data_IF_509098148193
#
_entry.id   IF_509098148193
#
_cell.length_a   1.000
_cell.length_b   1.000
_cell.length_c   1.000
_cell.angle_alpha   90.00
_cell.angle_beta   90.00
_cell.angle_gamma   90.00
#
_symmetry.space_group_name_H-M   'P 1'
#
loop_
_entity.id
_entity.type
_entity.pdbx_description
1 polymer ?
#
# COMPACT_ATOMS: atom_id res chain seq x y z
N UNK A 1 6.34 -5.53 35.01
CA UNK A 1 6.66 -6.38 33.65
C UNK A 1 5.12 -6.15 32.89
N UNK A 2 4.99 -6.78 31.45
CA UNK A 2 4.16 -6.36 30.73
C UNK A 2 3.50 -7.83 30.82
N UNK A 3 2.59 -7.87 31.45
CA UNK A 3 1.61 -8.73 31.35
C UNK A 3 0.18 -9.16 30.41
N UNK A 4 -0.31 -10.37 30.03
CA UNK A 4 -1.89 -10.10 29.32
C UNK A 4 -3.06 -9.33 30.50
N UNK A 5 -2.36 -9.79 31.56
CA UNK A 5 -3.34 -9.23 32.80
C UNK A 5 -3.12 -7.72 33.02
N UNK A 6 -2.20 -7.11 32.40
CA UNK A 6 -1.92 -5.64 32.83
C UNK A 6 -2.35 -4.96 31.71
N UNK A 7 -2.11 -5.43 30.36
CA UNK A 7 -2.66 -5.13 28.93
C UNK A 7 -4.07 -5.23 29.47
N UNK A 8 -4.67 -6.36 29.34
CA UNK A 8 -6.33 -6.54 30.13
C UNK A 8 -6.90 -5.15 30.91
N UNK A 9 -6.12 -4.72 31.85
CA UNK A 9 -6.58 -4.13 32.76
C UNK A 9 -6.84 -2.04 32.45
N UNK A 10 -5.07 -2.18 31.29
CA UNK A 10 -5.02 -1.12 30.71
C UNK A 10 -6.38 -0.62 29.68
N UNK A 11 -6.81 -1.61 29.10
CA UNK A 11 -7.78 -1.90 28.22
C UNK A 11 -9.75 -1.54 28.44
N UNK A 12 -9.62 -2.22 29.74
CA UNK A 12 -10.84 -1.95 30.20
C UNK A 12 -10.79 -0.16 31.10
N UNK A 13 -9.46 0.19 31.67
CA UNK A 13 -9.94 1.52 32.03
C UNK A 13 -10.11 2.97 31.16
N UNK A 14 -9.10 1.98 29.81
CA UNK A 14 -9.46 2.77 28.55
C UNK A 14 -10.75 3.02 28.29
N UNK A 15 -11.58 1.90 28.15
CA UNK A 15 -13.06 1.84 27.46
C UNK A 15 -13.95 2.24 28.36
N UNK A 16 -13.67 2.25 29.98
CA UNK A 16 -13.95 3.33 30.69
C UNK A 16 -14.43 4.62 30.65
N UNK A 17 -13.03 5.13 30.44
CA UNK A 17 -12.90 6.92 30.32
C UNK A 17 -13.54 7.22 29.07
N UNK A 18 -13.00 6.24 28.38
CA UNK A 18 -13.01 6.91 26.37
C UNK A 18 -13.84 6.51 25.60
N UNK A 19 -14.94 4.96 26.44
CA UNK A 19 -15.72 4.51 25.28
C UNK A 19 -16.66 5.16 24.63
N UNK A 20 -17.18 6.19 24.92
CA UNK A 20 -18.81 6.90 24.33
C UNK A 20 -17.92 7.74 23.24
N UNK A 21 -16.84 8.14 23.29
CA UNK A 21 -15.89 8.82 22.04
C UNK A 21 -15.65 7.47 21.04
N UNK A 22 -15.32 6.36 20.97
CA UNK A 22 -14.96 5.12 20.08
C UNK A 22 -15.89 5.17 18.98
N UNK A 23 -15.28 5.55 18.31
CA UNK A 23 -16.69 4.62 16.92
C UNK A 23 -15.73 2.81 16.72
N UNK A 24 -17.55 2.32 17.27
CA UNK A 24 -17.03 0.38 16.47
C UNK A 24 -16.37 0.06 15.26
N UNK A 25 -15.46 -0.87 14.77
CA UNK A 25 -14.86 -0.99 13.53
C UNK A 25 -15.57 -1.94 13.12
N UNK A 26 -16.48 -1.77 11.94
CA UNK A 26 -17.48 -2.20 11.25
C UNK A 26 -16.48 -3.25 10.92
N UNK A 27 -17.28 -4.48 10.74
CA UNK A 27 -16.95 -5.82 10.03
C UNK A 27 -16.37 -5.49 8.87
N UNK A 28 -15.22 -5.92 8.59
CA UNK A 28 -15.92 -6.37 6.57
C UNK A 28 -17.17 -7.73 6.38
N UNK A 29 -17.42 -7.35 5.16
CA UNK A 29 -18.67 -7.90 4.26
C UNK A 29 -17.65 -9.10 3.73
N UNK A 30 -18.50 -10.37 3.78
CA UNK A 30 -17.74 -11.59 3.29
C UNK A 30 -16.89 -11.23 1.83
N UNK A 31 -17.16 -10.47 1.09
CA UNK A 31 -16.82 -9.88 -0.28
C UNK A 31 -15.32 -9.56 -0.39
N UNK A 32 -15.38 -8.61 0.51
CA UNK A 32 -14.40 -7.21 1.37
C UNK A 32 -13.23 -8.15 1.67
N UNK A 33 -13.46 -9.00 2.74
CA UNK A 33 -12.81 -10.11 2.95
C UNK A 33 -12.16 -10.99 2.28
N UNK A 34 -12.85 -11.09 1.18
CA UNK A 34 -12.40 -12.56 0.13
C UNK A 34 -11.48 -10.88 -0.66
N UNK A 35 -11.83 -10.17 -1.17
CA UNK A 35 -10.92 -9.51 -1.93
C UNK A 35 -9.16 -9.32 -1.06
N UNK A 36 -9.52 -9.04 0.21
CA UNK A 36 -8.05 -8.89 1.53
C UNK A 36 -7.40 -10.14 1.61
N UNK A 37 -8.46 -11.59 1.57
CA UNK A 37 -7.80 -12.85 1.28
C UNK A 37 -6.90 -13.06 -0.46
N UNK A 38 -7.71 -12.72 -1.27
CA UNK A 38 -6.98 -12.75 -2.26
C UNK A 38 -5.40 -12.35 -2.76
N UNK A 39 -5.63 -10.97 -2.40
CA UNK A 39 -3.94 -9.90 -2.18
C UNK A 39 -3.44 -10.52 -1.29
N UNK A 40 -3.88 -11.38 -0.23
CA UNK A 40 -2.91 -11.47 1.20
C UNK A 40 -1.79 -12.99 0.00
N UNK A 41 -2.97 -13.85 -0.56
CA UNK A 41 -2.44 -14.64 -1.21
C UNK A 41 -1.69 -14.81 -2.44
N UNK A 42 -2.29 -13.98 -2.71
CA UNK A 42 -0.94 -13.38 -4.20
C UNK A 42 -0.15 -13.00 -3.75
N UNK A 43 0.48 -12.02 -2.71
CA UNK A 43 1.72 -11.00 -2.24
C UNK A 43 2.40 -12.71 -1.79
N UNK A 44 2.17 -13.25 -1.17
CA UNK A 44 2.48 -15.19 -0.99
C UNK A 44 3.21 -15.67 -2.03
N UNK A 45 2.42 -15.80 -2.97
CA UNK A 45 2.92 -16.52 -3.65
C UNK A 45 4.06 -15.95 -4.89
N UNK A 46 3.71 -14.47 -4.83
CA UNK A 46 4.58 -13.67 -5.14
C UNK A 46 6.23 -13.64 -4.55
N UNK A 47 5.82 -13.72 -3.15
CA UNK A 47 7.19 -13.99 -2.17
C UNK A 47 8.08 -15.14 -1.98
N UNK A 48 7.02 -16.12 -2.50
CA UNK A 48 7.40 -17.33 -2.67
C UNK A 48 8.51 -17.65 -4.01
N UNK A 49 7.94 -16.85 -4.92
CA UNK A 49 8.14 -16.92 -6.20
C UNK A 49 9.67 -16.25 -6.17
N UNK A 50 9.63 -15.18 -5.34
CA UNK A 50 11.20 -14.64 -5.32
C UNK A 50 12.17 -15.34 -4.68
N UNK A 51 11.69 -16.06 -3.39
CA UNK A 51 12.73 -17.40 -3.07
C UNK A 51 13.13 -18.35 -3.44
N UNK A 52 12.02 -18.80 -4.32
CA UNK A 52 12.69 -19.80 -4.98
C UNK A 52 13.46 -19.56 -6.50
N UNK A 53 13.26 -18.45 -7.22
CA UNK A 53 14.07 -17.90 -8.12
C UNK A 53 15.42 -17.48 -7.66
N UNK A 54 16.02 -16.85 -6.01
CA UNK A 54 17.14 -17.02 -5.56
C UNK A 54 17.67 -18.05 -5.18
N UNK A 55 16.79 -19.14 -4.71
CA UNK A 55 17.31 -20.84 -4.36
C UNK A 55 17.31 -21.60 -5.51
N UNK A 56 17.07 -20.92 -6.86
CA UNK A 56 17.37 -22.18 -7.39
C UNK A 56 18.15 -21.34 -9.04
N UNK A 57 19.19 -20.46 -8.72
CA UNK A 57 19.70 -19.55 -9.61
C UNK A 57 20.17 -20.21 -10.25
N UNK A 58 21.27 -21.26 -10.04
CA UNK A 58 22.02 -21.98 -10.50
C UNK A 58 21.58 -23.45 -11.04
N UNK A 59 20.00 -23.36 -10.61
CA UNK A 59 19.59 -24.31 -12.12
C UNK A 59 19.72 -24.32 -13.59
N UNK A 60 19.25 -24.86 -14.44
CA UNK A 60 19.11 -24.35 -15.39
C UNK A 60 17.94 -24.34 -15.55
N UNK A 61 17.38 -22.55 -16.60
CA UNK A 61 16.41 -22.29 -16.70
C UNK A 61 15.18 -23.12 -17.40
N UNK A 62 15.18 -23.94 -17.93
CA UNK A 62 14.72 -24.99 -18.74
C UNK A 62 14.01 -25.83 -17.81
N UNK A 63 14.52 -26.14 -16.98
CA UNK A 63 14.37 -27.07 -15.61
C UNK A 63 12.92 -26.35 -14.53
N UNK A 64 13.29 -24.99 -14.69
CA UNK A 64 12.70 -24.06 -13.91
C UNK A 64 11.67 -23.04 -14.50
N UNK A 65 11.39 -23.04 -15.65
CA UNK A 65 10.30 -22.38 -16.28
C UNK A 65 9.10 -22.81 -15.93
N UNK A 66 8.66 -24.06 -15.94
CA UNK A 66 7.18 -24.60 -15.93
C UNK A 66 6.98 -23.81 -14.56
N UNK A 67 7.73 -24.23 -13.43
CA UNK A 67 7.32 -23.91 -12.45
C UNK A 67 7.03 -22.61 -11.95
N UNK A 68 8.08 -21.47 -12.73
CA UNK A 68 7.70 -20.28 -12.51
C UNK A 68 6.77 -19.35 -13.22
N UNK A 69 6.20 -20.39 -14.21
CA UNK A 69 5.02 -19.80 -15.01
C UNK A 69 3.70 -20.30 -14.44
N UNK A 70 3.63 -21.79 -13.64
CA UNK A 70 2.19 -21.64 -12.98
C UNK A 70 2.57 -20.69 -11.41
N UNK A 71 3.25 -20.89 -10.87
CA UNK A 71 3.39 -19.25 -9.85
C UNK A 71 2.34 -18.37 -10.60
N UNK A 72 3.25 -17.54 -11.85
CA UNK A 72 3.00 -16.62 -12.16
C UNK A 72 1.38 -16.61 -12.52
N UNK A 73 0.52 -17.55 -13.59
CA UNK A 73 -0.69 -17.99 -13.44
C UNK A 73 -1.33 -18.45 -12.54
N UNK A 74 -0.97 -18.68 -11.24
CA UNK A 74 -1.87 -18.29 -9.79
C UNK A 74 -2.06 -16.91 -9.31
N UNK A 75 -1.20 -16.50 -9.40
CA UNK A 75 -0.64 -14.63 -9.24
C UNK A 75 -1.70 -13.98 -9.55
N UNK A 76 -1.73 -14.29 -11.06
CA UNK A 76 -2.01 -13.11 -12.34
C UNK A 76 -4.34 -13.79 -12.05
N UNK A 77 -4.09 -14.75 -11.52
CA UNK A 77 -5.40 -15.46 -11.10
C UNK A 77 -6.48 -15.17 -9.73
N UNK A 78 -5.35 -15.05 -8.93
CA UNK A 78 -5.71 -13.76 -7.79
C UNK A 78 -6.00 -12.61 -7.89
N UNK A 79 -5.14 -12.03 -8.59
CA UNK A 79 -5.40 -10.64 -9.13
C UNK A 79 -6.79 -10.63 -10.12
N UNK A 80 -7.00 -11.28 -10.74
CA UNK A 80 -7.81 -11.00 -11.75
C UNK A 80 -9.13 -11.47 -10.43
N UNK A 81 -9.35 -12.84 -9.64
CA UNK A 81 -10.57 -12.63 -8.99
C UNK A 81 -11.16 -11.79 -7.74
N UNK A 82 -10.15 -10.86 -7.08
CA UNK A 82 -9.91 -10.20 -6.33
C UNK A 82 -10.30 -8.86 -7.03
N UNK A 83 -10.12 -8.35 -8.31
CA UNK A 83 -10.46 -7.50 -9.60
C UNK A 83 -11.99 -7.61 -9.63
N UNK A 84 -12.31 -8.59 -10.38
CA UNK A 84 -14.21 -9.13 -10.32
C UNK A 84 -14.50 -8.42 -9.05
N UNK A 85 -14.23 -8.76 -7.95
CA UNK A 85 -15.36 -8.92 -6.45
C UNK A 85 -15.56 -7.64 -6.82
N UNK A 86 -14.03 -6.72 -6.70
CA UNK A 86 -14.33 -5.63 -6.05
C UNK A 86 -15.14 -4.62 -7.58
N UNK A 87 -15.31 -4.98 -8.87
CA UNK A 87 -16.17 -4.48 -9.78
C UNK A 87 -17.79 -5.23 -9.14
N UNK A 88 -17.82 -6.22 -8.51
CA UNK A 88 -19.24 -6.36 -8.34
C UNK A 88 -19.74 -5.38 -7.07
N UNK A 89 -18.74 -5.26 -6.11
CA UNK A 89 -19.19 -3.82 -4.83
C UNK A 89 -18.97 -2.54 -5.69
N UNK A 90 -19.32 -2.55 -6.61
CA UNK A 90 -19.23 -1.12 -7.52
C UNK A 90 -17.74 -0.23 -7.04
N UNK A 91 -16.65 -0.70 -7.60
CA UNK A 91 -15.19 -0.14 -6.47
C UNK A 91 -14.85 0.02 -8.10
N UNK A 92 -15.74 -0.36 -9.18
CA UNK A 92 -14.84 0.14 -10.82
C UNK A 92 -14.71 1.30 -11.21
N UNK A 93 -15.28 2.34 -10.63
CA UNK A 93 -14.84 3.98 -11.38
C UNK A 93 -14.19 4.50 -10.25
N UNK A 94 -13.79 4.15 -8.62
CA UNK A 94 -12.76 4.53 -8.02
C UNK A 94 -11.44 3.97 -8.99
N UNK A 95 -11.69 2.18 -8.69
CA UNK A 95 -10.32 1.68 -9.91
C UNK A 95 -9.55 2.20 -10.74
N UNK A 96 -10.38 3.00 -11.42
CA UNK A 96 -10.35 3.14 -13.30
C UNK A 96 -9.84 4.96 -12.73
N UNK A 97 -9.64 5.97 -11.89
CA UNK A 97 -9.81 6.61 -11.18
C UNK A 97 -8.37 6.62 -11.00
N UNK A 98 -8.37 5.54 -10.29
CA UNK A 98 -6.79 5.79 -9.16
C UNK A 98 -5.69 5.13 -10.34
N UNK A 99 -6.14 4.07 -11.35
CA UNK A 99 -5.51 3.44 -12.09
C UNK A 99 -4.65 4.46 -13.62
N UNK A 100 -5.70 5.78 -13.53
CA UNK A 100 -4.86 6.75 -14.26
C UNK A 100 -3.76 7.53 -13.68
N UNK A 101 -3.32 7.42 -12.68
CA UNK A 101 -2.14 8.24 -11.77
C UNK A 101 -0.59 7.48 -12.26
N UNK A 102 0.11 7.76 -13.23
CA UNK A 102 0.99 7.10 -13.27
C UNK A 102 2.13 5.89 -12.39
N UNK A 103 2.24 4.87 -13.16
CA UNK A 103 2.88 4.50 -12.04
C UNK A 103 2.07 3.25 -11.43
N UNK A 104 0.78 3.36 -11.47
CA UNK A 104 -0.33 2.80 -10.57
C UNK A 104 -1.11 1.35 -11.66
N UNK A 105 -0.97 0.58 -11.52
CA UNK A 105 -1.26 -0.47 -12.31
C UNK A 105 -2.86 -1.29 -11.37
N UNK A 106 -3.50 -1.73 -12.29
CA UNK A 106 -4.29 -2.67 -11.70
C UNK A 106 -4.69 -3.30 -10.36
N UNK A 107 -3.57 -3.82 -9.69
CA UNK A 107 -3.58 -4.28 -8.37
C UNK A 107 -3.16 -3.12 -7.64
N UNK A 108 -2.20 -2.25 -7.96
CA UNK A 108 -2.23 -1.43 -7.01
C UNK A 108 -3.29 -0.49 -6.72
N UNK A 109 -4.10 0.09 -8.12
CA UNK A 109 -5.54 0.92 -7.66
C UNK A 109 -6.52 -0.05 -6.84
N UNK A 110 -6.65 -1.63 -7.05
CA UNK A 110 -7.62 -2.43 -6.34
C UNK A 110 -7.19 -2.10 -4.80
N UNK A 111 -5.56 -2.02 -4.36
CA UNK A 111 -5.20 -2.13 -2.73
C UNK A 111 -5.55 -0.94 -2.33
N UNK A 112 -5.26 -0.03 -2.82
CA UNK A 112 -5.28 1.54 -2.68
C UNK A 112 -7.48 1.73 -2.65
N UNK A 113 -8.04 1.31 -3.35
CA UNK A 113 -9.57 1.39 -3.46
C UNK A 113 -10.03 0.52 -1.86
N UNK A 114 -9.47 -0.71 -1.61
CA UNK A 114 -9.87 -1.37 -0.85
C UNK A 114 -9.58 -1.15 0.62
N UNK A 115 -8.65 -0.12 0.47
CA UNK A 115 -7.92 0.63 1.59
C UNK A 115 -8.66 1.36 2.36
N UNK A 116 -9.03 2.57 0.84
CA UNK A 116 -10.06 3.78 1.36
C UNK A 116 -11.31 3.01 1.72
N UNK A 117 -11.80 1.99 1.50
CA UNK A 117 -13.20 1.63 1.83
C UNK A 117 -13.33 1.44 2.90
N UNK A 118 -11.95 0.57 3.75
CA UNK A 118 -12.28 0.37 4.72
C UNK A 118 -12.55 0.73 6.25
N UNK A 119 -12.34 2.61 6.37
CA UNK A 119 -12.47 3.26 6.99
C UNK A 119 -12.81 4.57 7.13
N UNK A 120 -13.55 5.57 7.46
CA UNK A 120 -13.80 6.57 6.94
C UNK A 120 -12.46 7.79 7.42
N UNK A 121 -11.45 8.11 6.52
CA UNK A 121 -10.44 8.97 6.65
C UNK A 121 -10.84 9.78 7.00
N UNK A 122 -10.47 11.22 8.07
CA UNK A 122 -10.62 12.37 7.81
C UNK A 122 -9.53 13.37 6.87
N UNK A 123 -8.36 12.38 6.46
CA UNK A 123 -7.86 13.38 5.76
C UNK A 123 -6.78 12.46 4.91
N UNK A 124 -6.11 12.51 4.22
CA UNK A 124 -5.04 11.88 3.19
C UNK A 124 -3.81 11.32 4.40
N UNK A 125 -3.21 12.68 5.30
CA UNK A 125 -2.31 11.92 6.19
C UNK A 125 -2.51 10.68 6.98
N UNK A 126 -3.57 10.79 7.53
CA UNK A 126 -4.35 9.42 8.55
C UNK A 126 -4.24 8.03 7.10
N UNK A 127 -5.05 8.41 5.94
CA UNK A 127 -5.16 7.41 5.17
C UNK A 127 -3.32 6.97 4.66
N UNK A 128 -2.61 7.55 4.45
CA UNK A 128 -1.03 7.27 4.29
C UNK A 128 -0.70 6.51 5.90
N UNK A 129 -0.86 7.15 6.95
CA UNK A 129 -0.65 6.46 8.65
C UNK A 129 -1.07 5.12 8.19
N UNK A 130 -2.37 4.78 7.78
CA UNK A 130 -2.76 3.74 8.13
C UNK A 130 -2.45 2.58 7.40
N UNK A 131 -1.47 3.01 6.34
CA UNK A 131 -0.86 2.15 5.24
C UNK A 131 1.09 1.87 6.00
N UNK A 132 0.98 2.40 7.07
CA UNK A 132 2.81 2.57 7.35
C UNK A 132 3.73 3.03 6.66
N UNK A 133 2.85 4.09 5.88
CA UNK A 133 4.10 5.11 5.36
C UNK A 133 4.43 6.42 5.94
N UNK A 134 3.93 6.82 7.11
CA UNK A 134 4.21 7.43 7.65
C UNK A 134 5.02 7.61 8.53
N UNK A 135 6.14 8.94 8.42
CA UNK A 135 7.20 9.39 8.82
C UNK A 135 7.88 9.28 10.42
N UNK A 136 8.17 8.30 11.48
CA UNK A 136 8.47 8.62 12.66
C UNK A 136 9.80 9.83 12.60
N UNK A 137 9.37 10.64 13.62
CA UNK A 137 10.10 11.75 13.83
C UNK A 137 10.90 11.18 15.17
N UNK A 138 12.20 10.67 15.85
CA UNK A 138 12.87 10.44 16.68
C UNK A 138 14.21 11.46 17.39
N UNK A 139 13.41 12.42 18.03
CA UNK A 139 13.91 13.58 18.42
C UNK A 139 13.88 13.76 19.74
N UNK A 140 15.20 13.33 20.36
CA UNK A 140 15.07 13.62 21.77
C UNK A 140 16.64 14.49 22.20
N UNK A 141 16.03 15.80 22.54
CA UNK A 141 17.03 16.77 23.05
C UNK A 141 17.96 17.17 22.27
N UNK A 142 19.18 16.69 22.29
CA UNK A 142 20.37 17.12 21.16
C UNK A 142 20.28 16.22 20.18
N UNK A 143 19.64 15.12 20.22
CA UNK A 143 19.88 14.05 18.83
C UNK A 143 18.95 14.31 17.94
N UNK A 144 19.26 14.19 16.67
CA UNK A 144 18.37 14.68 15.24
C UNK A 144 18.32 13.29 14.87
N UNK A 145 17.29 12.48 15.35
CA UNK A 145 17.22 11.17 14.77
C UNK A 145 17.18 10.58 13.25
N UNK A 146 17.74 9.75 12.70
CA UNK A 146 16.97 9.38 11.20
C UNK A 146 15.76 8.73 11.16
N UNK A 147 14.98 9.88 10.06
CA UNK A 147 14.06 9.84 9.92
C UNK A 147 13.66 8.49 9.22
N UNK A 148 12.53 7.69 9.64
CA UNK A 148 12.40 6.18 9.61
C UNK A 148 10.68 5.86 9.06
N UNK A 149 10.28 5.56 8.32
CA UNK A 149 8.83 5.13 8.23
C UNK A 149 8.22 4.25 9.66
N UNK A 150 7.07 4.42 9.67
CA UNK A 150 6.41 3.77 11.40
C UNK A 150 6.33 2.14 10.59
N UNK A 151 6.15 1.98 9.53
CA UNK A 151 6.22 0.54 9.21
C UNK A 151 4.40 -0.48 9.48
N UNK A 152 3.83 0.70 10.71
CA UNK A 152 2.46 0.18 11.43
C UNK A 152 1.61 -0.46 10.10
N UNK A 153 1.36 -0.85 9.46
CA UNK A 153 0.25 -1.17 8.15
C UNK A 153 0.63 -2.37 7.24
N UNK A 154 0.12 -2.75 6.47
CA UNK A 154 0.05 -3.59 5.19
C UNK A 154 1.61 -3.60 5.10
N UNK A 155 2.70 -4.86 4.59
CA UNK A 155 3.46 -4.79 4.18
C UNK A 155 3.16 -4.66 2.35
N UNK A 156 2.00 -5.73 2.07
CA UNK A 156 2.35 -5.61 0.60
C UNK A 156 1.51 -4.21 -0.12
N UNK A 157 0.21 -3.51 0.80
CA UNK A 157 0.41 -1.88 0.66
C UNK A 157 1.68 -1.31 0.32
N UNK A 158 2.70 -1.38 1.05
CA UNK A 158 4.13 -0.42 1.25
C UNK A 158 4.92 -0.61 -0.10
N UNK A 159 4.69 -2.59 -0.06
CA UNK A 159 5.42 -2.92 -1.26
C UNK A 159 4.72 -2.44 -2.88
N UNK A 160 3.53 -1.95 -2.98
CA UNK A 160 2.67 -1.88 -3.98
C UNK A 160 2.80 -0.31 -4.59
N UNK A 161 2.99 0.63 -3.60
CA UNK A 161 3.35 1.89 -3.21
C UNK A 161 4.54 2.42 -3.56
N UNK A 162 5.88 1.21 -3.55
CA UNK A 162 6.99 1.43 -3.77
C UNK A 162 6.87 1.35 -5.38
N UNK A 163 6.36 0.20 -5.33
CA UNK A 163 6.88 0.34 -6.97
C UNK A 163 6.15 0.85 -8.32
N UNK A 164 4.65 1.42 -7.59
CA UNK A 164 3.77 2.74 -7.95
C UNK A 164 5.17 4.29 -8.28
N UNK A 165 5.84 4.10 -6.69
CA UNK A 165 6.72 5.50 -6.89
C UNK A 165 7.79 5.34 -8.36
N UNK A 166 8.40 4.03 -8.22
CA UNK A 166 9.33 3.69 -9.25
C UNK A 166 9.31 3.86 -10.88
N UNK A 167 7.49 3.30 -10.89
CA UNK A 167 7.40 3.09 -12.35
C UNK A 167 6.46 4.47 -12.54
N UNK A 168 6.25 6.11 -11.48
CA UNK A 168 5.44 6.67 -12.31
C UNK A 168 6.70 7.68 -12.41
N UNK A 169 8.02 7.56 -12.15
CA UNK A 169 9.39 8.05 -12.60
C UNK A 169 10.01 8.22 -13.95
N UNK A 170 9.22 6.89 -13.84
CA UNK A 170 10.29 6.27 -15.84
C UNK A 170 9.52 7.00 -16.77
N UNK A 171 8.17 7.88 -16.64
CA UNK A 171 7.78 8.41 -17.80
C UNK A 171 8.03 10.04 -17.41
N UNK A 172 8.90 10.60 -18.15
CA UNK A 172 8.75 11.97 -18.92
C UNK A 172 7.47 12.93 -17.83
N UNK A 173 7.97 13.95 -17.68
CA UNK A 173 6.78 14.86 -16.78
C UNK A 173 7.33 15.20 -15.05
N UNK A 174 6.29 15.83 -14.83
CA UNK A 174 6.03 16.19 -12.86
C UNK A 174 6.65 15.27 -11.83
N UNK A 175 6.29 13.86 -12.53
CA UNK A 175 7.04 13.05 -10.96
C UNK A 175 8.51 12.31 -11.76
N UNK A 176 8.83 12.83 -12.72
CA UNK A 176 10.54 12.62 -12.70
C UNK A 176 11.20 13.39 -11.79
N UNK A 177 10.56 14.95 -12.95
CA UNK A 177 11.52 16.28 -11.99
C UNK A 177 11.34 16.35 -10.75
N UNK A 178 10.12 15.92 -9.87
CA UNK A 178 9.86 15.57 -8.82
C UNK A 178 11.08 14.58 -8.30
N UNK A 179 11.67 13.48 -8.15
CA UNK A 179 12.04 12.60 -8.54
C UNK A 179 13.84 13.16 -8.33
N UNK A 180 13.76 13.88 -9.44
CA UNK A 180 15.32 13.95 -9.65
C UNK A 180 15.36 15.60 -8.79
N UNK A 181 14.55 16.29 -8.37
CA UNK A 181 14.79 16.97 -7.52
C UNK A 181 14.76 16.61 -5.84
N UNK A 182 14.22 15.27 -5.68
CA UNK A 182 14.72 14.71 -4.38
C UNK A 182 15.94 14.08 -4.51
N UNK A 183 16.32 13.42 -5.42
CA UNK A 183 17.87 13.12 -5.22
C UNK A 183 19.02 14.46 -5.26
N UNK A 184 18.75 15.68 -5.62
CA UNK A 184 19.77 16.90 -5.50
C UNK A 184 19.55 17.01 -4.17
N UNK A 185 17.93 17.21 -3.64
CA UNK A 185 18.13 17.54 -1.68
C UNK A 185 18.77 16.20 -1.10
N UNK A 186 19.49 15.30 -1.60
CA UNK A 186 20.36 14.49 -1.02
C UNK A 186 19.43 12.94 -0.49
N UNK A 187 18.13 12.87 -1.08
CA UNK A 187 17.55 11.50 -0.98
C UNK A 187 18.01 10.48 -1.84
N UNK A 188 18.34 9.15 -0.70
CA UNK A 188 18.78 8.01 -1.43
C UNK A 188 17.33 7.82 -2.60
N UNK A 189 17.70 7.11 -3.46
CA UNK A 189 17.00 6.22 -4.35
C UNK A 189 15.60 6.17 -3.82
N UNK A 190 16.12 4.75 -3.09
CA UNK A 190 14.72 4.46 -2.43
C UNK A 190 14.09 5.15 -1.88
N UNK A 191 15.01 6.00 -1.08
CA UNK A 191 14.02 7.33 -0.16
C UNK A 191 12.87 7.94 -0.92
N UNK A 192 13.48 8.50 -2.18
CA UNK A 192 12.70 9.12 -2.73
C UNK A 192 11.58 8.41 -3.68
N UNK A 193 11.62 6.88 -3.76
CA UNK A 193 10.36 6.38 -4.63
C UNK A 193 9.86 5.96 -3.70
N UNK A 194 9.85 5.99 -2.24
CA UNK A 194 9.14 5.86 -0.99
C UNK A 194 7.99 6.86 -0.86
N UNK A 195 8.68 8.01 -1.04
CA UNK A 195 8.21 9.72 -1.01
C UNK A 195 6.94 9.46 -2.25
N UNK A 196 7.60 9.36 -3.52
CA UNK A 196 6.66 9.25 -4.35
C UNK A 196 5.43 8.41 -4.48
N UNK A 197 5.86 6.81 -3.90
CA UNK A 197 4.61 6.39 -3.72
C UNK A 197 3.67 6.85 -2.48
N UNK A 198 3.91 7.53 -1.50
CA UNK A 198 3.16 8.60 -0.51
C UNK A 198 2.53 9.62 -1.00
N UNK A 199 3.26 10.63 -2.08
CA UNK A 199 1.99 11.00 -3.03
C UNK A 199 1.45 10.88 -3.83
N UNK A 200 2.01 9.88 -4.07
CA UNK A 200 0.66 8.69 -5.13
C UNK A 200 -0.40 8.45 -4.43
N UNK A 201 -0.63 8.17 -3.17
CA UNK A 201 -1.48 7.49 -2.20
C UNK A 201 -1.96 8.95 -1.87
N UNK A 202 -1.77 9.48 -1.54
CA UNK A 202 -2.21 11.03 -1.03
C UNK A 202 -3.14 11.74 -1.91
N UNK A 203 -3.02 11.54 -3.27
CA UNK A 203 -3.77 12.34 -4.78
C UNK A 203 -4.96 10.73 -4.83
N UNK A 204 -4.43 10.01 -4.64
CA UNK A 204 -5.55 8.42 -4.80
C UNK A 204 -6.79 8.54 -4.12
N UNK A 205 -6.02 9.07 -2.68
CA UNK A 205 -7.28 9.50 -1.67
C UNK A 205 -7.65 10.75 -2.55
N UNK A 206 -7.51 11.90 -2.62
CA UNK A 206 -8.05 13.48 -3.46
C UNK A 206 -9.17 12.81 -4.41
N UNK A 207 -8.83 11.93 -4.73
CA UNK A 207 -9.24 11.42 -6.13
C UNK A 207 -10.67 10.79 -5.81
N UNK A 208 -10.69 9.62 -5.07
CA UNK A 208 -11.77 8.70 -4.68
C UNK A 208 -12.04 9.80 -3.62
N UNK A 209 -12.03 10.89 -2.95
CA UNK A 209 -13.23 11.80 -2.14
C UNK A 209 -13.77 12.76 -2.63
N UNK A 210 -13.02 12.85 -3.59
CA UNK A 210 -14.06 14.28 -4.86
C UNK A 210 -14.19 13.80 -6.09
N UNK A 211 -14.62 12.34 -5.86
CA UNK A 211 -14.66 11.60 -7.51
C UNK A 211 -14.58 12.37 -8.70
N UNK A 212 -13.26 12.88 -8.70
CA UNK A 212 -12.81 13.00 -9.87
C UNK A 212 -11.72 12.55 -10.67
N UNK A 213 -11.60 12.74 -12.15
CA UNK A 213 -10.41 11.94 -12.41
C UNK A 213 -9.24 13.13 -12.77
N UNK A 214 -8.18 12.48 -12.60
CA UNK A 214 -6.81 12.46 -12.57
C UNK A 214 -6.46 13.46 -14.47
N UNK A 215 -5.93 14.64 -13.39
CA UNK A 215 -5.16 15.68 -15.05
C UNK A 215 -4.34 15.80 -14.37
N UNK A 216 -3.33 15.50 -15.73
CA UNK A 216 -1.82 15.32 -15.57
C UNK A 216 -1.75 17.31 -15.18
N UNK A 217 -1.05 17.93 -14.43
CA UNK A 217 -0.43 19.33 -14.53
C UNK A 217 0.00 19.37 -16.00
N UNK A 218 -0.33 20.73 -16.69
CA UNK A 218 0.57 21.17 -17.56
C UNK A 218 1.99 21.22 -17.69
N UNK A 219 2.87 20.90 -18.44
CA UNK A 219 4.09 20.85 -17.98
C UNK A 219 4.10 22.39 -18.16
#
# INVERSE_FOLDING_TARGET
>A
AKTDRSDAQLLSRYLEREGADLKPLTPLKAEEKRIWTELRRRARVVQACAALKLSLKDISKTRTTALFRELKALSDSLERSAVRLAVKLGWGPDMERVKALPGVGPLTALALVACYRRLPFLNADKFVAYMGLDVRVRDSGRMRGKRKLTKKGDAELRRLLFLAGRGARRKEGRFKRLFEGMLQRGFSKTAADVAMGRKLARIAFALMRTETDYRPAQA
#
